data_IF_005931336210
#
_entry.id   IF_005931336210
#
_cell.length_a   1.000
_cell.length_b   1.000
_cell.length_c   1.000
_cell.angle_alpha   90.00
_cell.angle_beta   90.00
_cell.angle_gamma   90.00
#
_symmetry.space_group_name_H-M   'P 1'
#
loop_
_entity.id
_entity.type
_entity.pdbx_description
1 polymer ?
#
# COMPACT_ATOMS: atom_id res chain seq x y z
N UNK A 1 -9.90 -14.14 17.33
CA UNK A 1 -9.94 -12.87 17.34
C UNK A 1 -9.49 -12.06 15.74
N UNK A 2 -10.42 -10.97 15.56
CA UNK A 2 -9.86 -10.21 14.29
C UNK A 2 -8.80 -9.15 14.67
N UNK A 3 -7.43 -9.30 14.13
CA UNK A 3 -6.64 -8.64 13.81
C UNK A 3 -7.25 -7.18 13.47
N UNK A 4 -6.65 -6.21 13.98
CA UNK A 4 -6.97 -5.11 13.24
C UNK A 4 -6.08 -5.01 12.40
N UNK A 5 -5.94 -4.24 11.52
CA UNK A 5 -4.90 -3.81 10.18
C UNK A 5 -5.06 -2.30 9.52
N UNK A 6 -3.38 -2.43 10.01
CA UNK A 6 -3.18 -0.40 9.39
C UNK A 6 -2.72 -1.15 7.62
N UNK A 7 -3.31 -0.33 6.44
CA UNK A 7 -2.74 -0.22 4.99
C UNK A 7 -1.87 0.80 5.49
N UNK A 8 -0.54 0.56 4.77
CA UNK A 8 0.61 1.55 4.81
C UNK A 8 1.17 2.06 3.21
N UNK A 9 0.36 3.13 3.00
CA UNK A 9 0.46 3.06 1.45
C UNK A 9 2.12 3.01 0.92
N UNK A 10 2.76 2.28 0.07
CA UNK A 10 3.51 2.17 -0.85
C UNK A 10 3.35 2.91 -2.19
N UNK A 11 4.56 4.22 -1.96
CA UNK A 11 4.31 5.31 -2.96
C UNK A 11 5.97 5.89 -3.61
N UNK A 12 5.98 7.16 -3.86
CA UNK A 12 6.95 7.36 -4.71
C UNK A 12 8.18 7.85 -4.16
N UNK A 13 9.50 7.80 -4.65
CA UNK A 13 10.46 9.37 -4.27
C UNK A 13 10.96 9.34 -2.68
N UNK A 14 10.85 10.55 -2.10
CA UNK A 14 11.49 10.74 -0.62
C UNK A 14 10.60 9.97 0.08
N UNK A 15 9.46 9.51 0.40
CA UNK A 15 8.67 8.96 1.18
C UNK A 15 8.39 7.37 1.13
N UNK A 16 8.60 7.29 -0.61
CA UNK A 16 8.97 5.40 -0.50
C UNK A 16 10.38 5.67 0.34
N UNK A 17 11.63 6.08 0.05
CA UNK A 17 12.88 6.01 0.63
C UNK A 17 12.67 6.04 2.42
N UNK A 18 11.64 6.93 3.10
CA UNK A 18 11.62 6.70 4.35
C UNK A 18 10.75 5.23 4.83
N UNK A 19 9.78 5.38 3.90
CA UNK A 19 8.74 3.79 4.43
C UNK A 19 9.99 2.78 4.34
N UNK A 20 11.22 2.36 3.55
CA UNK A 20 12.17 1.32 3.82
C UNK A 20 12.64 1.55 5.32
N UNK A 21 13.16 2.70 5.88
CA UNK A 21 13.30 2.79 7.41
C UNK A 21 12.41 2.60 8.74
N UNK A 22 11.55 3.19 7.96
CA UNK A 22 9.99 3.37 8.96
C UNK A 22 9.45 2.09 9.16
N UNK A 23 8.96 1.60 8.48
CA UNK A 23 7.94 0.40 8.27
C UNK A 23 8.29 -0.66 9.29
N UNK A 24 9.03 -0.89 9.04
CA UNK A 24 10.00 -2.63 10.18
C UNK A 24 10.10 -2.35 11.63
N UNK A 25 10.32 -0.73 11.79
CA UNK A 25 10.05 -0.35 13.58
C UNK A 25 8.55 0.08 13.66
N UNK A 26 7.36 0.22 12.34
CA UNK A 26 6.18 0.43 13.06
C UNK A 26 5.73 -0.92 13.35
N UNK A 27 6.24 -1.79 12.37
CA UNK A 27 5.64 -3.22 12.21
C UNK A 27 5.87 -4.28 13.73
N UNK A 28 7.01 -3.69 14.43
CA UNK A 28 7.73 -4.32 15.23
C UNK A 28 6.74 -4.27 16.25
N UNK A 29 6.44 -2.33 16.63
CA UNK A 29 5.88 -2.10 17.90
C UNK A 29 4.57 -2.38 18.01
N UNK A 30 3.87 -2.15 16.80
CA UNK A 30 2.14 -2.22 16.51
C UNK A 30 1.92 -3.92 16.32
N UNK A 31 2.82 -5.07 15.96
CA UNK A 31 2.74 -6.31 16.74
C UNK A 31 2.22 -6.62 17.96
N UNK A 32 3.29 -5.91 19.16
CA UNK A 32 2.78 -5.95 20.15
C UNK A 32 1.27 -5.70 20.66
N UNK A 33 0.23 -5.09 19.79
CA UNK A 33 -0.78 -4.74 20.39
C UNK A 33 -1.70 -5.65 19.68
N UNK A 34 -1.54 -6.41 18.75
CA UNK A 34 -1.96 -7.13 17.94
C UNK A 34 -2.95 -6.94 16.61
N UNK A 35 -2.11 -5.67 16.29
CA UNK A 35 -1.92 -5.43 15.11
C UNK A 35 -1.38 -5.34 13.69
N UNK A 36 -1.73 -6.11 12.48
CA UNK A 36 -0.89 -6.13 12.00
C UNK A 36 -0.72 -4.88 10.82
N UNK A 37 0.55 -4.73 9.97
CA UNK A 37 0.55 -3.62 8.75
C UNK A 37 1.16 -4.45 7.77
N UNK A 38 -0.27 -4.03 6.51
CA UNK A 38 0.05 -4.63 5.16
C UNK A 38 0.17 -3.12 4.24
N UNK A 39 1.14 -3.49 3.50
CA UNK A 39 1.57 -2.34 2.27
C UNK A 39 0.12 -2.68 1.32
N UNK A 40 -0.32 -1.48 0.66
CA UNK A 40 -0.41 -1.15 -1.19
C UNK A 40 0.32 -0.35 -1.69
N UNK A 41 0.77 -0.72 -2.54
CA UNK A 41 1.09 -0.04 -3.97
C UNK A 41 0.63 0.63 -4.26
N UNK A 42 0.72 1.98 -4.21
CA UNK A 42 0.08 3.26 -5.18
C UNK A 42 1.09 4.06 -6.24
N UNK A 43 2.43 2.96 -5.82
CA UNK A 43 3.26 4.25 -6.80
C UNK A 43 3.30 4.95 -8.02
N UNK A 44 3.61 5.82 -9.25
CA UNK A 44 3.06 6.02 -10.02
C UNK A 44 3.45 4.51 -11.22
N UNK A 45 4.86 3.78 -10.82
CA UNK A 45 5.32 2.63 -11.72
C UNK A 45 3.83 1.68 -11.09
N UNK A 46 3.07 1.42 -9.88
CA UNK A 46 2.82 0.28 -9.45
C UNK A 46 1.65 0.44 -10.33
N UNK A 47 0.78 1.74 -10.19
CA UNK A 47 -0.68 2.05 -10.97
C UNK A 47 -0.55 2.01 -12.40
N UNK A 48 0.52 2.25 -13.39
CA UNK A 48 1.00 2.04 -14.62
C UNK A 48 0.22 0.42 -14.57
N UNK A 49 1.91 -0.14 -14.21
CA UNK A 49 1.63 -1.81 -13.95
C UNK A 49 0.52 -2.40 -14.09
N UNK A 50 -0.38 -2.06 -13.05
CA UNK A 50 -1.97 -2.53 -12.54
C UNK A 50 -3.37 -2.15 -13.82
N UNK A 51 -2.82 -1.41 -14.48
CA UNK A 51 -3.65 -1.14 -15.62
C UNK A 51 -3.52 -1.45 -17.02
N UNK A 52 -2.37 -2.39 -17.46
CA UNK A 52 -2.13 -2.92 -18.49
C UNK A 52 -1.59 -4.58 -17.91
N UNK A 53 -2.26 -5.40 -17.43
CA UNK A 53 -1.86 -6.70 -17.01
C UNK A 53 -1.67 -7.29 -18.30
N UNK A 54 -2.53 -7.43 -19.50
CA UNK A 54 -2.45 -7.94 -20.83
C UNK A 54 -1.20 -7.75 -21.45
N UNK A 55 -0.23 -6.70 -21.19
CA UNK A 55 0.49 -6.81 -21.81
C UNK A 55 1.87 -7.08 -20.96
N UNK A 56 1.85 -7.58 -20.04
CA UNK A 56 2.85 -8.39 -18.55
C UNK A 56 2.41 -9.81 -18.82
N UNK A 57 3.48 -10.86 -18.83
CA UNK A 57 3.81 -11.74 -18.45
C UNK A 57 2.86 -11.93 -16.94
N UNK A 58 2.90 -13.60 -16.34
CA UNK A 58 2.09 -13.66 -15.18
C UNK A 58 3.14 -13.08 -13.86
N UNK A 59 4.22 -13.08 -14.25
CA UNK A 59 5.39 -12.54 -13.52
C UNK A 59 5.29 -11.21 -12.76
N UNK A 60 5.04 -10.80 -13.73
CA UNK A 60 5.19 -8.92 -13.73
C UNK A 60 3.56 -8.07 -13.55
N UNK A 61 2.66 -9.45 -13.46
CA UNK A 61 0.97 -8.98 -13.36
C UNK A 61 1.00 -8.27 -11.60
N UNK A 62 0.56 -7.60 -11.18
CA UNK A 62 0.34 -7.18 -9.77
C UNK A 62 -1.21 -6.84 -9.60
N UNK A 63 -1.97 -6.16 -8.95
CA UNK A 63 -3.38 -6.25 -8.53
C UNK A 63 -3.76 -4.49 -8.51
N UNK A 64 -4.78 -3.79 -8.89
CA UNK A 64 -4.85 -2.77 -8.83
C UNK A 64 -5.48 -2.43 -7.42
N UNK A 65 -4.14 -1.88 -6.52
CA UNK A 65 -4.37 -1.80 -5.11
C UNK A 65 -4.89 -0.85 -5.13
N UNK A 66 -4.96 0.20 -5.88
CA UNK A 66 -5.77 1.78 -5.82
C UNK A 66 -7.24 1.64 -5.90
N UNK A 67 -7.44 1.07 -6.77
CA UNK A 67 -9.07 0.35 -6.69
C UNK A 67 -9.48 0.01 -5.65
N UNK A 68 -8.66 -1.35 -5.49
CA UNK A 68 -9.20 -1.74 -4.15
C UNK A 68 -9.07 -0.71 -2.75
N UNK A 69 -7.94 -0.36 -2.86
CA UNK A 69 -7.96 0.45 -1.63
C UNK A 69 -9.13 2.03 -1.95
N UNK A 70 -9.91 2.36 -2.66
CA UNK A 70 -10.87 2.97 -2.89
C UNK A 70 -12.49 2.13 -2.11
N UNK A 71 -12.24 1.05 -2.99
CA UNK A 71 -13.16 0.75 -2.30
C UNK A 71 -13.21 0.27 -0.45
N UNK A 72 -11.73 -0.21 -0.25
CA UNK A 72 -11.88 -0.43 1.37
C UNK A 72 -12.45 0.84 2.05
N UNK A 73 -11.71 2.18 1.60
CA UNK A 73 -12.40 3.78 2.42
C UNK A 73 -13.77 3.58 2.47
N UNK A 74 -13.92 2.50 1.85
CA UNK A 74 -15.98 2.84 2.28
C UNK A 74 -16.47 1.78 3.19
N UNK A 75 -15.36 1.39 3.72
CA UNK A 75 -15.82 -0.01 4.67
C UNK A 75 -15.63 0.55 6.30
N UNK A 76 -16.20 0.07 7.50
CA UNK A 76 -16.05 0.60 8.89
C UNK A 76 -14.49 0.25 9.19
N UNK A 77 -13.99 -1.05 8.59
CA UNK A 77 -12.57 -1.95 9.00
C UNK A 77 -11.39 -1.02 8.44
N UNK A 78 -11.55 0.03 7.50
CA UNK A 78 -10.89 1.34 6.76
C UNK A 78 -9.70 1.79 8.01
N UNK A 79 -8.27 1.67 7.91
CA UNK A 79 -7.21 2.11 8.39
C UNK A 79 -6.14 2.20 7.70
N UNK A 80 -6.26 3.31 7.06
CA UNK A 80 -5.01 3.73 5.82
C UNK A 80 -4.38 4.94 6.57
N UNK A 81 -2.82 4.53 6.32
CA UNK A 81 -1.93 5.52 6.53
C UNK A 81 -1.34 6.13 5.25
N UNK A 82 -1.82 6.99 4.27
CA UNK A 82 -1.54 7.58 3.40
C UNK A 82 -0.48 8.39 3.16
N UNK A 83 0.82 8.46 2.87
CA UNK A 83 2.53 9.08 2.37
C UNK A 83 1.71 9.65 1.07
N UNK A 84 2.78 10.83 1.00
CA UNK A 84 2.34 11.86 -0.48
C UNK A 84 3.00 10.84 -1.58
N UNK A 85 2.14 10.86 -2.79
CA UNK A 85 2.38 10.35 -4.01
C UNK A 85 2.90 11.08 -5.30
N UNK A 86 3.06 10.63 -6.21
CA UNK A 86 3.59 11.46 -7.73
C UNK A 86 1.74 11.84 -8.10
N UNK A 87 1.65 13.37 -8.20
CA UNK A 87 0.72 13.24 -9.65
C UNK A 87 1.55 13.48 -10.81
N UNK A 88 1.77 12.88 -11.64
CA UNK A 88 2.39 12.80 -12.65
C UNK A 88 1.91 13.84 -13.64
N UNK A 89 2.51 14.65 -14.32
CA UNK A 89 2.33 15.69 -15.16
C UNK A 89 2.21 15.58 -16.82
#
# INVERSE_FOLDING_TARGET
MTTAKIIWTKVDEAPALATYSLLPIVETFTRAAGVAVETRDISLAGRIIANFPENLTPDQRIGDELTELGELANKPEANIIKLPNVSAS
#
